data_IF_876340249921
#
_entry.id   IF_876340249921
#
_cell.length_a   1.000
_cell.length_b   1.000
_cell.length_c   1.000
_cell.angle_alpha   90.00
_cell.angle_beta   90.00
_cell.angle_gamma   90.00
#
_symmetry.space_group_name_H-M   'P 1'
#
loop_
_entity.id
_entity.type
_entity.pdbx_description
1 polymer ?
#
# COMPACT_ATOMS: atom_id res chain seq x y z
N UNK A 1 -9.37 -25.42 19.48
CA UNK A 1 -7.99 -25.16 18.69
C UNK A 1 -8.63 -25.34 17.22
N UNK A 2 -9.49 -26.31 16.99
CA UNK A 2 -9.15 -26.41 15.31
C UNK A 2 -9.20 -25.03 14.46
N UNK A 3 -10.11 -24.18 14.60
CA UNK A 3 -10.65 -22.56 14.26
C UNK A 3 -9.73 -22.30 14.45
N UNK A 4 -8.46 -21.95 14.84
CA UNK A 4 -7.74 -21.04 15.03
C UNK A 4 -6.95 -21.50 13.77
N UNK A 5 -6.31 -22.49 13.40
CA UNK A 5 -5.43 -22.97 11.96
C UNK A 5 -6.07 -22.41 10.51
N UNK A 6 -7.86 -22.47 11.04
CA UNK A 6 -8.31 -22.29 9.27
C UNK A 6 -8.34 -20.60 9.05
N UNK A 7 -8.08 -20.09 10.36
CA UNK A 7 -8.43 -18.74 10.32
C UNK A 7 -6.80 -17.90 9.74
N UNK A 8 -5.59 -18.97 10.65
CA UNK A 8 -4.63 -17.93 9.77
C UNK A 8 -4.25 -18.57 8.36
N UNK A 9 -4.68 -20.07 7.67
CA UNK A 9 -4.99 -20.46 6.87
C UNK A 9 -5.87 -19.35 5.55
N UNK A 10 -7.24 -18.55 5.97
CA UNK A 10 -7.81 -17.53 5.30
C UNK A 10 -6.74 -16.65 5.28
N UNK A 11 -5.93 -16.30 6.00
CA UNK A 11 -5.26 -14.84 6.63
C UNK A 11 -4.47 -14.89 5.65
N UNK A 12 -3.78 -15.72 5.20
CA UNK A 12 -2.26 -16.11 4.89
C UNK A 12 -2.65 -16.19 3.03
N UNK A 13 -3.77 -16.86 3.08
CA UNK A 13 -4.48 -16.75 1.16
C UNK A 13 -5.11 -15.23 0.95
N UNK A 14 -5.85 -14.55 1.96
CA UNK A 14 -5.81 -12.49 1.81
C UNK A 14 -4.80 -12.39 1.18
N UNK A 15 -3.86 -12.22 2.10
CA UNK A 15 -2.25 -11.69 1.83
C UNK A 15 -1.70 -11.94 1.09
N UNK A 16 -1.95 -13.36 -0.01
CA UNK A 16 -1.41 -13.18 -1.20
C UNK A 16 -1.72 -12.52 -2.25
N UNK A 17 -3.46 -12.74 -2.16
CA UNK A 17 -3.84 -11.94 -3.12
C UNK A 17 -3.79 -10.23 -3.02
N UNK A 18 -3.07 -9.49 -2.56
CA UNK A 18 -2.73 -8.17 -1.84
C UNK A 18 -1.44 -7.81 -3.22
N UNK A 19 -1.70 -6.79 -4.11
CA UNK A 19 -0.65 -6.17 -4.64
C UNK A 19 0.32 -5.52 -3.97
N UNK A 20 1.45 -5.42 -3.99
CA UNK A 20 2.26 -4.16 -3.83
C UNK A 20 2.34 -2.96 -4.57
N UNK A 21 2.24 -1.97 -4.50
CA UNK A 21 2.79 -0.86 -4.80
C UNK A 21 3.41 0.17 -4.33
N UNK A 22 3.72 1.21 -4.89
CA UNK A 22 4.82 2.50 -4.43
C UNK A 22 4.16 3.83 -4.60
N UNK A 23 4.32 4.35 -3.79
CA UNK A 23 3.86 5.69 -3.87
C UNK A 23 5.04 6.58 -4.11
N UNK A 24 5.13 7.40 -5.07
CA UNK A 24 5.91 8.60 -5.10
C UNK A 24 5.59 10.18 -4.65
N UNK A 25 6.00 10.77 -4.17
CA UNK A 25 5.70 12.17 -3.76
C UNK A 25 5.12 13.29 -4.88
N UNK A 26 4.31 13.36 -5.13
CA UNK A 26 4.01 14.31 -6.30
C UNK A 26 4.95 15.44 -6.37
N UNK A 27 5.63 16.45 -5.61
CA UNK A 27 6.68 17.34 -5.72
C UNK A 27 8.21 16.95 -5.94
N UNK A 28 8.77 15.97 -5.54
CA UNK A 28 9.98 15.67 -5.34
C UNK A 28 10.49 14.70 -6.35
N UNK A 29 9.19 13.89 -7.06
CA UNK A 29 9.14 12.49 -7.53
C UNK A 29 10.01 11.55 -6.94
N UNK A 30 9.74 11.57 -5.47
CA UNK A 30 10.78 10.42 -4.59
C UNK A 30 9.98 8.99 -4.31
N UNK A 31 10.03 8.21 -4.61
CA UNK A 31 9.45 7.19 -4.24
C UNK A 31 9.71 6.19 -2.71
N UNK A 32 8.84 6.57 -1.64
CA UNK A 32 9.05 6.35 -0.35
C UNK A 32 8.66 5.58 0.48
N UNK A 33 7.86 4.92 -0.68
CA UNK A 33 6.61 3.81 0.49
C UNK A 33 6.29 2.96 -0.29
N UNK A 34 6.62 2.13 0.41
CA UNK A 34 6.21 0.78 -0.46
C UNK A 34 4.80 0.05 0.84
N UNK A 35 3.78 -0.25 0.09
CA UNK A 35 2.86 -0.52 1.18
C UNK A 35 1.74 -1.89 -0.22
N UNK A 36 0.65 -2.35 0.15
CA UNK A 36 -0.11 -3.06 -0.71
C UNK A 36 -1.31 -2.59 -0.75
N UNK A 37 -1.94 -2.97 -1.92
CA UNK A 37 -3.35 -2.60 -2.04
C UNK A 37 -4.29 -3.67 -2.79
N UNK A 38 -5.45 -3.96 -2.30
CA UNK A 38 -6.09 -4.98 -2.81
C UNK A 38 -7.12 -4.65 -4.17
N UNK A 39 -6.14 -4.92 -5.33
CA UNK A 39 -6.93 -4.63 -6.34
C UNK A 39 -9.03 -4.94 -6.40
N UNK A 40 -9.14 -5.95 -6.00
CA UNK A 40 -10.61 -6.06 -5.89
C UNK A 40 -11.21 -5.18 -5.70
N UNK A 41 -10.84 -4.30 -4.42
CA UNK A 41 -11.47 -3.80 -3.74
C UNK A 41 -11.38 -2.58 -4.01
N UNK A 42 -10.25 -2.46 -4.30
CA UNK A 42 -9.40 -0.83 -4.36
C UNK A 42 -8.71 -0.46 -5.94
N UNK A 43 -9.77 -1.00 -7.30
CA UNK A 43 -9.08 -0.70 -8.24
C UNK A 43 -8.33 0.62 -8.92
N UNK A 44 -8.68 1.60 -8.51
CA UNK A 44 -8.29 2.94 -9.13
C UNK A 44 -6.76 3.00 -8.23
N UNK A 45 -6.37 4.12 -8.51
CA UNK A 45 -4.67 4.95 -8.24
C UNK A 45 -4.96 5.28 -6.90
N UNK A 46 -3.83 4.99 -6.15
CA UNK A 46 -4.56 5.46 -4.77
C UNK A 46 -3.28 7.05 -4.41
N UNK A 47 -4.27 7.77 -3.68
CA UNK A 47 -3.94 8.99 -3.63
C UNK A 47 -3.48 9.17 -2.04
N UNK A 48 -3.09 9.51 -1.31
CA UNK A 48 -2.60 9.95 -0.10
C UNK A 48 -1.75 10.92 0.34
N UNK A 49 -2.04 11.62 1.33
CA UNK A 49 -1.37 12.62 1.75
C UNK A 49 -0.19 11.84 3.25
N UNK A 50 1.38 12.18 3.06
CA UNK A 50 2.12 11.56 3.49
C UNK A 50 2.97 12.14 4.36
N UNK A 51 3.97 11.97 4.97
CA UNK A 51 5.09 12.83 5.16
C UNK A 51 6.55 12.15 3.57
N UNK A 52 6.52 13.89 3.50
CA UNK A 52 8.18 12.99 2.62
C UNK A 52 9.41 14.05 2.86
N UNK A 53 9.88 13.03 3.14
CA UNK A 53 11.79 12.85 4.04
C UNK A 53 12.65 14.00 3.45
N UNK A 54 12.31 14.19 2.05
CA UNK A 54 12.91 15.05 1.21
C UNK A 54 12.44 16.12 1.11
N UNK A 55 11.20 16.23 1.14
CA UNK A 55 10.70 17.73 1.74
C UNK A 55 9.99 18.37 2.88
N UNK A 56 10.46 17.37 3.80
CA UNK A 56 10.56 17.94 4.99
C UNK A 56 8.89 18.32 5.07
N UNK A 57 7.75 17.79 4.61
CA UNK A 57 6.82 18.18 5.00
C UNK A 57 5.63 17.18 4.10
N UNK A 58 4.26 17.25 4.60
CA UNK A 58 3.32 16.52 4.19
C UNK A 58 3.19 16.79 2.98
N UNK A 59 3.32 16.13 1.82
CA UNK A 59 2.96 16.08 0.30
C UNK A 59 2.12 15.38 -0.09
N UNK A 60 1.10 15.39 -1.14
CA UNK A 60 0.38 13.94 -1.74
C UNK A 60 1.40 13.26 -2.25
N UNK A 61 1.33 11.74 -2.20
CA UNK A 61 1.90 10.95 -2.56
C UNK A 61 0.92 9.92 -3.95
N UNK A 62 1.45 9.67 -4.66
CA UNK A 62 0.38 9.12 -5.69
C UNK A 62 1.17 7.41 -6.36
N UNK A 63 -0.24 6.77 -6.30
CA UNK A 63 0.58 5.26 -6.81
C UNK A 63 1.02 5.26 -7.86
N UNK A 64 2.58 4.69 -8.01
CA UNK A 64 3.31 4.09 -9.34
C UNK A 64 3.86 2.83 -9.40
N UNK A 65 4.10 2.58 -10.94
CA UNK A 65 3.83 1.08 -11.37
C UNK A 65 5.58 0.94 -10.68
#
# INVERSE_FOLDING_TARGET
QKNLDFKHIKNAEVKLMRTRITLECTECKQRNYNTTKDKKTHPDRVETKKYCKFCQKHTLHKETK
#
